data_IF_601837735496
#
_entry.id   IF_601837735496
#
_cell.length_a   1.000
_cell.length_b   1.000
_cell.length_c   1.000
_cell.angle_alpha   90.00
_cell.angle_beta   90.00
_cell.angle_gamma   90.00
#
_symmetry.space_group_name_H-M   'P 1'
#
loop_
_entity.id
_entity.type
_entity.pdbx_description
1 polymer ?
#
# COMPACT_ATOMS: atom_id res chain seq x y z
N UNK A 1 6.21 -14.27 20.48
CA UNK A 1 5.52 -12.93 19.83
C UNK A 1 6.73 -12.10 19.39
N UNK A 2 7.80 -11.91 20.17
CA UNK A 2 8.45 -11.13 19.79
C UNK A 2 9.74 -11.30 18.47
N UNK A 3 10.13 -13.03 18.44
CA UNK A 3 10.18 -13.38 17.13
C UNK A 3 9.62 -13.13 16.07
N UNK A 4 8.79 -13.09 15.88
CA UNK A 4 7.74 -13.05 15.14
C UNK A 4 7.58 -11.46 14.58
N UNK A 5 7.43 -10.84 15.26
CA UNK A 5 7.37 -9.59 15.26
C UNK A 5 8.59 -9.19 14.56
N UNK A 6 10.40 -9.27 15.47
CA UNK A 6 11.34 -9.00 14.66
C UNK A 6 11.38 -9.81 13.54
N UNK A 7 11.05 -11.15 12.92
CA UNK A 7 10.96 -11.57 11.59
C UNK A 7 10.23 -11.20 10.80
N UNK A 8 8.96 -10.59 11.21
CA UNK A 8 8.49 -9.79 9.86
C UNK A 8 8.93 -8.17 9.99
N UNK A 9 9.27 -7.20 10.82
CA UNK A 9 9.65 -5.75 10.73
C UNK A 9 10.76 -5.31 10.23
N UNK A 10 11.87 -6.53 10.64
CA UNK A 10 13.09 -6.04 10.00
C UNK A 10 13.59 -6.24 8.44
N UNK A 11 12.95 -7.57 7.94
CA UNK A 11 12.96 -7.64 6.59
C UNK A 11 12.20 -6.33 5.87
N UNK A 12 11.32 -6.01 6.70
CA UNK A 12 10.32 -4.96 5.70
C UNK A 12 11.30 -3.57 5.93
N UNK A 13 11.71 -3.46 7.46
CA UNK A 13 12.27 -2.21 7.60
C UNK A 13 13.89 -1.80 6.06
N UNK A 14 14.47 -3.14 6.07
CA UNK A 14 15.58 -3.45 5.29
C UNK A 14 15.29 -3.04 3.87
N UNK A 15 14.35 -3.87 3.31
CA UNK A 15 13.90 -3.31 1.82
C UNK A 15 13.42 -1.82 1.96
N UNK A 16 12.75 -1.30 3.08
CA UNK A 16 11.96 0.10 2.41
C UNK A 16 13.26 1.23 2.88
N UNK A 17 14.14 1.05 3.42
CA UNK A 17 15.44 1.67 3.44
C UNK A 17 16.19 1.68 2.36
N UNK A 18 16.49 0.06 2.00
CA UNK A 18 17.29 0.10 0.41
C UNK A 18 16.44 0.93 -0.53
N UNK A 19 15.14 0.60 -0.78
CA UNK A 19 14.16 1.05 -1.79
C UNK A 19 14.50 2.85 -1.26
N UNK A 20 14.35 3.54 -0.06
CA UNK A 20 14.58 4.74 -0.19
C UNK A 20 15.53 5.52 -0.67
N UNK A 21 16.42 4.53 -0.32
CA UNK A 21 18.20 4.85 -0.61
C UNK A 21 18.04 5.16 -2.47
N UNK A 22 17.33 4.05 -3.06
CA UNK A 22 17.64 4.42 -4.37
C UNK A 22 17.01 5.01 -5.44
N UNK A 23 15.46 5.18 -4.60
CA UNK A 23 15.00 6.30 -4.81
C UNK A 23 15.27 7.87 -4.46
N UNK A 24 15.69 8.00 -3.42
CA UNK A 24 16.46 9.22 -3.29
C UNK A 24 17.83 9.32 -4.43
N UNK A 25 18.35 8.90 -4.83
CA UNK A 25 19.23 8.41 -5.90
C UNK A 25 19.40 8.88 -7.17
N UNK A 26 17.65 8.28 -7.69
CA UNK A 26 17.83 8.05 -8.91
C UNK A 26 16.64 8.71 -9.37
N UNK A 27 15.36 9.63 -8.31
CA UNK A 27 14.59 10.70 -8.94
C UNK A 27 14.39 11.64 -9.06
N UNK A 28 16.16 12.52 -8.69
CA UNK A 28 16.68 13.19 -9.74
C UNK A 28 17.03 13.07 -11.31
N UNK A 29 17.35 12.01 -11.50
CA UNK A 29 17.40 11.55 -13.12
C UNK A 29 16.24 11.24 -13.59
N UNK A 30 15.00 10.30 -12.77
CA UNK A 30 13.74 10.78 -13.46
C UNK A 30 12.82 11.98 -13.60
N UNK A 31 13.05 13.09 -13.37
CA UNK A 31 12.14 14.09 -12.79
C UNK A 31 11.45 13.98 -11.32
N UNK A 32 11.27 13.24 -10.79
CA UNK A 32 10.63 12.74 -9.76
C UNK A 32 10.87 13.60 -8.72
N UNK A 33 10.64 15.36 -8.98
CA UNK A 33 11.15 15.83 -7.83
C UNK A 33 10.64 16.99 -7.28
N UNK A 34 10.12 17.08 -6.09
CA UNK A 34 9.37 18.53 -5.93
C UNK A 34 10.38 19.55 -5.83
N UNK A 35 9.73 20.36 -7.01
CA UNK A 35 10.86 21.70 -6.46
C UNK A 35 10.53 23.02 -5.86
N UNK A 36 11.29 23.44 -4.89
CA UNK A 36 10.80 24.71 -4.27
C UNK A 36 10.24 25.67 -4.55
N UNK A 37 9.14 26.55 -4.16
CA UNK A 37 8.43 27.60 -4.76
C UNK A 37 7.52 28.41 -3.97
N UNK A 38 6.72 29.35 -4.29
CA UNK A 38 6.32 30.05 -3.66
C UNK A 38 5.12 29.80 -2.15
N UNK A 39 4.79 28.93 -2.18
CA UNK A 39 3.76 28.03 -1.20
C UNK A 39 4.38 26.48 -0.31
N UNK A 40 6.30 26.85 -0.21
CA UNK A 40 6.81 25.36 0.30
C UNK A 40 7.97 25.79 0.85
N UNK A 41 7.35 25.48 2.14
CA UNK A 41 8.75 25.58 3.18
C UNK A 41 10.17 24.63 3.20
N UNK A 42 10.22 24.08 2.29
CA UNK A 42 11.47 23.40 1.80
C UNK A 42 12.01 24.12 0.82
N UNK A 43 13.64 24.60 0.80
CA UNK A 43 14.34 25.36 -0.14
C UNK A 43 15.21 24.05 -0.62
N UNK A 44 15.67 23.19 -0.45
CA UNK A 44 16.39 22.26 -1.28
C UNK A 44 14.83 21.42 -2.13
N UNK A 45 15.71 20.76 -3.68
CA UNK A 45 14.72 19.61 -4.30
C UNK A 45 14.24 18.53 -3.52
N UNK A 46 13.20 18.05 -2.60
CA UNK A 46 13.41 16.82 -2.30
C UNK A 46 12.94 15.45 -3.10
N UNK A 47 13.45 14.67 -3.09
CA UNK A 47 12.88 13.49 -4.33
C UNK A 47 11.60 12.87 -3.59
N UNK A 48 10.65 12.62 -4.76
CA UNK A 48 9.40 11.99 -5.02
C UNK A 48 9.60 10.56 -4.35
N UNK A 49 8.18 9.74 -4.21
CA UNK A 49 8.43 8.45 -4.16
C UNK A 49 8.76 7.65 -2.72
N UNK A 50 8.98 8.53 -1.40
CA UNK A 50 8.24 7.48 -0.14
C UNK A 50 7.80 6.47 -0.33
N UNK A 51 6.33 6.15 -1.13
CA UNK A 51 5.39 5.61 -1.00
C UNK A 51 5.70 4.61 -1.98
N UNK A 52 6.93 4.35 -3.01
CA UNK A 52 7.41 3.05 -3.07
C UNK A 52 8.39 2.48 -2.31
N UNK A 53 8.74 3.30 -1.62
CA UNK A 53 9.85 2.37 -0.33
C UNK A 53 8.77 2.03 0.67
N UNK A 54 7.67 2.21 0.96
CA UNK A 54 6.89 1.39 1.70
C UNK A 54 6.68 0.44 1.39
N UNK A 55 5.59 0.53 0.08
CA UNK A 55 5.42 -0.32 -0.62
C UNK A 55 5.86 -1.36 -0.98
N UNK A 56 7.45 -1.00 -1.33
CA UNK A 56 8.20 -2.28 -1.57
C UNK A 56 8.38 -3.15 0.21
N UNK A 57 8.71 -2.14 0.99
CA UNK A 57 8.60 -2.98 2.16
C UNK A 57 7.53 -4.04 2.52
N UNK A 58 7.01 -3.83 2.49
CA UNK A 58 5.87 -5.31 2.80
C UNK A 58 5.68 -5.86 1.33
N UNK A 59 5.56 -5.51 -0.05
CA UNK A 59 5.55 -6.55 -0.72
C UNK A 59 6.53 -7.34 -1.09
N UNK A 60 7.79 -7.04 -0.79
CA UNK A 60 8.85 -7.82 -0.87
C UNK A 60 9.24 -9.07 -0.02
N UNK A 61 9.07 -8.43 1.18
CA UNK A 61 9.00 -10.25 2.47
C UNK A 61 7.96 -10.88 2.41
N UNK A 62 6.48 -10.30 1.86
CA UNK A 62 5.56 -10.90 1.91
C UNK A 62 5.62 -12.21 0.46
N UNK A 63 6.30 -11.58 -0.56
CA UNK A 63 6.85 -12.19 -1.74
C UNK A 63 7.56 -12.94 -1.54
N UNK A 64 8.59 -12.82 -0.88
CA UNK A 64 9.72 -13.73 -0.83
C UNK A 64 9.44 -14.96 0.27
N UNK A 65 8.33 -14.84 1.66
CA UNK A 65 8.08 -15.27 1.96
C UNK A 65 6.89 -16.36 1.61
N UNK A 66 6.23 -16.23 0.90
CA UNK A 66 4.85 -16.98 -0.14
C UNK A 66 5.47 -17.91 -0.86
N UNK A 67 6.28 -17.21 -1.76
CA UNK A 67 7.38 -18.11 -2.72
C UNK A 67 8.35 -19.28 -2.10
N UNK A 68 8.69 -18.94 -0.80
CA UNK A 68 9.56 -19.85 -0.25
C UNK A 68 8.44 -21.21 0.10
N UNK A 69 7.64 -20.97 0.65
CA UNK A 69 6.35 -21.68 1.32
C UNK A 69 6.14 -22.46 -0.29
N UNK A 70 5.71 -22.27 -1.36
CA UNK A 70 5.72 -22.61 -2.69
C UNK A 70 6.69 -23.66 -3.58
N UNK A 71 7.91 -23.04 -3.49
CA UNK A 71 9.16 -23.67 -3.85
C UNK A 71 10.30 -24.88 -3.39
N UNK A 72 9.86 -24.68 -1.81
CA UNK A 72 10.12 -25.69 -0.98
C UNK A 72 8.92 -26.18 0.22
N UNK A 73 8.66 -26.90 -0.05
CA UNK A 73 6.78 -27.05 0.76
C UNK A 73 7.35 -28.15 1.93
N UNK A 74 7.65 -27.85 3.29
CA UNK A 74 7.79 -28.58 3.95
C UNK A 74 9.21 -29.29 4.50
N UNK A 75 10.43 -28.44 3.58
CA UNK A 75 11.94 -28.52 4.19
C UNK A 75 11.83 -27.13 4.74
N UNK A 76 11.02 -26.14 4.60
CA UNK A 76 11.48 -25.00 5.35
C UNK A 76 11.52 -25.27 6.89
N UNK A 77 12.56 -25.04 7.91
CA UNK A 77 12.74 -24.92 8.97
C UNK A 77 11.39 -23.83 9.77
N UNK A 78 10.44 -24.24 9.69
CA UNK A 78 10.00 -23.35 10.15
C UNK A 78 9.50 -23.64 11.96
N UNK A 79 9.18 -23.14 12.73
CA UNK A 79 8.70 -22.93 14.37
C UNK A 79 7.58 -23.46 14.19
N UNK A 80 7.44 -24.56 14.87
CA UNK A 80 6.20 -25.39 15.33
C UNK A 80 4.79 -24.82 15.18
N UNK A 81 4.80 -22.91 15.89
CA UNK A 81 3.66 -22.60 16.05
C UNK A 81 3.41 -21.35 14.51
N UNK A 82 4.56 -21.47 13.70
CA UNK A 82 4.30 -21.19 12.04
C UNK A 82 3.52 -22.13 11.50
N UNK A 83 4.33 -23.24 11.50
CA UNK A 83 4.31 -24.31 10.80
C UNK A 83 2.30 -24.97 10.96
N UNK A 84 1.43 -24.77 11.86
CA UNK A 84 0.10 -24.92 12.00
C UNK A 84 -0.64 -23.97 11.27
N UNK A 85 0.18 -22.85 11.21
CA UNK A 85 -0.85 -21.61 10.49
C UNK A 85 -0.73 -21.53 8.70
N UNK A 86 0.00 -22.34 8.54
CA UNK A 86 0.72 -22.23 6.84
C UNK A 86 -0.06 -22.67 5.80
N UNK A 87 -1.30 -23.60 6.32
CA UNK A 87 -2.58 -24.10 5.33
C UNK A 87 -3.39 -22.44 5.42
N UNK A 88 -3.51 -22.13 6.78
CA UNK A 88 -4.34 -20.91 6.73
C UNK A 88 -3.85 -19.54 5.90
N UNK A 89 -2.80 -19.27 5.95
CA UNK A 89 -1.77 -18.48 5.22
C UNK A 89 -1.93 -18.30 3.79
N UNK A 90 -1.61 -19.57 2.89
CA UNK A 90 -1.82 -20.30 1.88
C UNK A 90 -3.35 -19.73 1.00
N UNK A 91 -4.28 -20.12 1.56
CA UNK A 91 -6.01 -19.97 1.82
C UNK A 91 -6.14 -18.21 1.94
N UNK A 92 -5.68 -17.54 2.36
CA UNK A 92 -6.05 -16.34 2.37
C UNK A 92 -4.68 -15.83 1.48
N UNK A 93 -3.79 -16.33 1.00
CA UNK A 93 -2.94 -15.57 0.02
C UNK A 93 -3.80 -14.67 -0.97
N UNK A 94 -4.57 -15.78 -2.01
CA UNK A 94 -5.29 -15.13 -2.67
C UNK A 94 -6.00 -13.34 -2.62
N UNK A 95 -6.69 -13.35 -1.37
CA UNK A 95 -7.02 -12.14 -1.12
C UNK A 95 -5.52 -10.98 -0.25
N UNK A 96 -4.91 -11.34 0.00
CA UNK A 96 -3.94 -10.55 0.31
C UNK A 96 -3.18 -9.90 -1.00
N UNK A 97 -3.11 -10.98 -1.99
CA UNK A 97 -2.36 -10.63 -3.52
C UNK A 97 -3.60 -9.71 -4.49
N UNK A 98 -4.64 -9.98 -4.02
CA UNK A 98 -5.78 -8.87 -5.12
C UNK A 98 -5.35 -7.63 -4.14
N UNK A 99 -5.15 -6.98 -2.91
CA UNK A 99 -5.21 -6.77 -1.76
C UNK A 99 -3.90 -5.52 -2.76
N UNK A 100 -3.01 -6.28 -2.49
CA UNK A 100 -1.18 -6.03 -3.27
C UNK A 100 -1.66 -5.07 -4.15
N UNK A 101 -2.10 -6.04 -5.15
CA UNK A 101 -2.57 -5.42 -6.69
C UNK A 101 -3.36 -4.30 -6.66
N UNK A 102 -4.40 -4.02 -5.99
CA UNK A 102 -4.66 -2.83 -5.88
C UNK A 102 -4.16 -1.46 -5.16
N UNK A 103 -3.33 -2.13 -4.27
CA UNK A 103 -2.66 -0.86 -3.68
C UNK A 103 -1.34 -0.77 -4.84
N UNK A 104 -0.83 -1.39 -5.61
CA UNK A 104 0.12 -0.85 -6.82
C UNK A 104 -0.12 -0.20 -7.71
N UNK A 105 -1.76 -0.70 -7.76
CA UNK A 105 -2.34 0.00 -8.73
C UNK A 105 -2.33 2.07 -8.07
N UNK A 106 -2.71 2.01 -6.79
CA UNK A 106 -2.71 3.65 -6.39
C UNK A 106 -1.40 3.79 -6.22
N UNK A 107 0.05 3.29 -5.97
CA UNK A 107 1.09 3.65 -5.45
C UNK A 107 1.48 4.33 -7.28
N UNK A 108 1.08 2.95 -7.96
CA UNK A 108 1.51 4.10 -9.52
C UNK A 108 0.34 4.93 -9.83
N UNK A 109 -0.42 5.17 -9.92
CA UNK A 109 -1.48 6.38 -9.67
C UNK A 109 -0.99 7.50 -9.07
N UNK A 110 -0.18 7.45 -8.23
CA UNK A 110 0.36 8.51 -6.79
C UNK A 110 1.69 8.95 -7.98
N UNK A 111 2.60 8.25 -8.00
CA UNK A 111 3.75 8.15 -8.67
C UNK A 111 3.50 9.24 -10.47
N UNK A 112 2.51 8.59 -11.22
CA UNK A 112 1.76 9.78 -12.02
C UNK A 112 1.67 10.99 -11.75
N UNK A 113 0.45 11.05 -10.73
CA UNK A 113 0.04 12.39 -10.55
C UNK A 113 1.40 13.54 -9.62
N UNK A 114 2.59 12.72 -8.98
CA UNK A 114 3.43 13.53 -8.64
C UNK A 114 4.08 13.60 -10.09
N UNK A 115 4.27 12.73 -10.99
CA UNK A 115 4.73 13.74 -12.06
C UNK A 115 4.02 14.73 -12.94
N UNK A 116 2.89 14.53 -13.40
CA UNK A 116 2.22 14.76 -14.59
C UNK A 116 1.02 16.35 -13.87
N UNK A 117 0.44 15.98 -12.51
CA UNK A 117 -0.26 16.50 -11.85
C UNK A 117 -1.63 16.19 -12.07
N UNK A 118 -2.31 15.00 -12.08
CA UNK A 118 -3.03 14.66 -12.31
C UNK A 118 -4.64 15.44 -12.38
N UNK A 119 -5.46 15.64 -13.16
CA UNK A 119 -6.75 16.12 -12.63
C UNK A 119 -7.73 15.32 -11.08
N UNK A 120 -8.27 16.02 -10.60
CA UNK A 120 -8.90 15.06 -9.37
C UNK A 120 -9.87 13.97 -9.83
N UNK A 121 -10.68 14.25 -11.21
CA UNK A 121 -11.60 13.34 -11.77
C UNK A 121 -10.62 11.67 -12.39
N UNK A 122 -9.56 11.96 -12.58
CA UNK A 122 -8.93 10.94 -13.49
C UNK A 122 -8.66 9.74 -11.63
N UNK A 123 -7.94 10.48 -10.69
CA UNK A 123 -7.62 10.08 -9.12
C UNK A 123 -8.88 9.38 -8.51
N UNK A 124 -9.96 10.15 -8.53
CA UNK A 124 -10.93 9.36 -7.99
C UNK A 124 -11.49 8.63 -8.72
N UNK A 125 -11.73 8.71 -9.92
CA UNK A 125 -12.10 7.66 -11.00
C UNK A 125 -11.67 5.95 -10.72
N UNK A 126 -10.00 6.33 -10.80
CA UNK A 126 -9.18 5.12 -10.44
C UNK A 126 -9.13 4.55 -8.95
N UNK A 127 -9.31 5.56 -8.02
CA UNK A 127 -9.33 5.00 -6.62
C UNK A 127 -10.55 4.53 -6.55
N UNK A 128 -11.84 5.28 -7.34
CA UNK A 128 -13.51 4.30 -7.14
C UNK A 128 -13.19 3.28 -7.95
N UNK A 129 -12.58 2.60 -8.78
CA UNK A 129 -12.27 1.45 -9.08
C UNK A 129 -11.49 0.81 -8.75
N UNK A 130 -10.54 0.93 -8.07
CA UNK A 130 -10.27 0.31 -7.23
C UNK A 130 -10.70 -0.52 -6.06
N UNK A 131 -11.39 0.55 -5.23
CA UNK A 131 -12.16 0.08 -4.56
C UNK A 131 -13.41 -0.57 -4.53
N UNK A 132 -14.13 -0.18 -5.49
CA UNK A 132 -14.80 -1.42 -6.08
C UNK A 132 -14.18 -2.76 -6.58
N UNK A 133 -13.17 -3.14 -7.02
CA UNK A 133 -12.55 -4.09 -7.18
C UNK A 133 -12.75 -4.86 -6.31
N UNK A 134 -11.95 -4.10 -5.07
CA UNK A 134 -11.62 -4.75 -3.64
C UNK A 134 -12.96 -5.01 -3.19
N UNK A 135 -13.93 -4.51 -2.94
CA UNK A 135 -15.18 -4.74 -1.91
C UNK A 135 -15.81 -5.98 -2.71
N UNK A 136 -16.34 -5.63 -3.89
CA UNK A 136 -17.19 -6.81 -4.71
C UNK A 136 -16.58 -8.34 -5.02
N UNK A 137 -15.08 -8.06 -4.88
CA UNK A 137 -14.48 -9.52 -5.24
C UNK A 137 -14.99 -10.70 -4.18
N UNK A 138 -14.48 -9.72 -2.73
CA UNK A 138 -14.56 -10.55 -1.57
C UNK A 138 -15.65 -10.04 -0.62
N UNK A 139 -16.74 -10.92 -0.13
CA UNK A 139 -18.12 -10.71 0.54
C UNK A 139 -17.94 -10.09 2.05
N UNK A 140 -16.32 -10.43 2.83
CA UNK A 140 -15.61 -10.29 3.56
C UNK A 140 -15.12 -9.20 4.10
N UNK A 141 -14.95 -7.69 3.00
CA UNK A 141 -14.76 -6.86 2.73
C UNK A 141 -15.52 -5.26 2.87
N UNK A 142 -16.37 -5.75 3.14
CA UNK A 142 -17.75 -4.47 3.31
C UNK A 142 -17.39 -4.15 4.79
N UNK A 143 -17.86 -3.00 4.90
CA UNK A 143 -18.36 -2.32 6.18
C UNK A 143 -19.31 -3.52 6.94
N UNK A 144 -19.58 -3.87 7.83
CA UNK A 144 -20.28 -4.56 8.88
C UNK A 144 -21.18 -3.53 9.57
N UNK A 145 -22.75 -3.18 9.37
CA UNK A 145 -23.56 -2.23 10.03
C UNK A 145 -24.52 -3.23 10.80
N UNK A 146 -24.25 -2.69 12.12
CA UNK A 146 -25.26 -3.76 13.01
C UNK A 146 -26.93 -3.63 12.63
N UNK A 147 -27.28 -2.67 12.40
CA UNK A 147 -28.41 -2.29 12.28
C UNK A 147 -28.82 -2.33 10.46
N UNK A 148 -28.29 -2.25 9.50
CA UNK A 148 -28.18 -2.07 8.12
C UNK A 148 -27.25 -2.29 7.49
N UNK A 149 -27.22 -3.89 7.59
CA UNK A 149 -26.24 -4.65 6.98
C UNK A 149 -26.68 -5.35 5.49
N UNK A 150 -26.69 -4.33 4.82
CA UNK A 150 -27.79 -4.81 3.25
C UNK A 150 -26.16 -4.60 2.50
N UNK A 151 -26.23 -5.38 1.48
CA UNK A 151 -25.37 -5.55 0.69
C UNK A 151 -25.17 -4.12 -0.48
N UNK A 152 -26.28 -4.01 -0.31
CA UNK A 152 -26.50 -2.61 -1.15
C UNK A 152 -26.51 -1.26 -0.71
N UNK A 153 -26.14 -0.98 0.21
CA UNK A 153 -25.80 0.19 1.21
C UNK A 153 -24.48 -0.42 1.85
N UNK A 154 -24.07 -1.37 2.10
CA UNK A 154 -22.36 -1.22 2.85
C UNK A 154 -21.91 -2.02 1.94
N UNK A 155 -21.97 -2.06 0.57
CA UNK A 155 -20.85 -1.87 -0.55
C UNK A 155 -20.75 -0.62 -1.32
N UNK A 156 -21.89 0.52 -1.27
CA UNK A 156 -21.22 1.27 -1.79
C UNK A 156 -20.55 2.59 -0.88
N UNK A 157 -21.25 2.60 0.34
CA UNK A 157 -20.40 3.30 1.75
C UNK A 157 -19.04 2.67 1.80
N UNK A 158 -18.64 1.22 1.67
CA UNK A 158 -17.43 0.76 1.73
C UNK A 158 -16.44 1.26 0.72
N UNK A 159 -16.74 1.65 -0.43
CA UNK A 159 -16.35 2.10 -1.64
C UNK A 159 -15.89 3.38 -1.48
N UNK A 160 -16.92 4.69 -0.58
CA UNK A 160 -17.16 5.62 -0.30
C UNK A 160 -16.29 5.63 0.73
N UNK A 161 -15.95 5.07 1.53
CA UNK A 161 -14.54 4.53 3.10
C UNK A 161 -13.62 4.39 2.38
N UNK A 162 -12.99 3.66 1.59
CA UNK A 162 -12.01 3.56 1.15
C UNK A 162 -11.80 4.52 0.35
N UNK A 163 -12.38 5.54 -0.49
CA UNK A 163 -11.81 6.96 -1.71
C UNK A 163 -11.90 8.02 -0.20
N UNK A 164 -12.82 7.91 0.55
CA UNK A 164 -12.06 9.20 1.14
C UNK A 164 -11.20 8.63 2.39
N UNK A 165 -10.87 7.64 3.24
CA UNK A 165 -9.91 7.48 3.52
C UNK A 165 -8.30 7.86 2.55
N UNK A 166 -8.40 7.40 1.65
CA UNK A 166 -7.25 7.56 0.56
C UNK A 166 -6.87 9.40 0.18
N UNK A 167 -8.19 9.79 0.22
CA UNK A 167 -7.91 11.17 -0.14
C UNK A 167 -7.60 11.87 1.18
N UNK A 168 -8.18 11.57 2.06
CA UNK A 168 -7.81 12.30 3.76
C UNK A 168 -6.44 12.00 3.87
N UNK A 169 -5.48 10.67 3.83
CA UNK A 169 -4.71 10.68 3.86
C UNK A 169 -3.68 11.77 2.91
N UNK A 170 -4.00 11.64 1.87
CA UNK A 170 -2.94 12.64 0.73
C UNK A 170 -3.20 14.31 1.19
N UNK A 171 -4.61 14.85 1.65
CA UNK A 171 -4.94 15.83 2.01
C UNK A 171 -3.63 15.91 3.63
N UNK A 172 -3.68 15.11 4.53
CA UNK A 172 -2.93 15.19 5.82
C UNK A 172 -1.34 15.25 4.81
N UNK A 173 -1.50 14.58 4.17
CA UNK A 173 0.32 14.61 3.66
C UNK A 173 1.22 16.04 2.89
N UNK A 174 -0.40 16.41 2.21
CA UNK A 174 0.14 17.83 1.47
C UNK A 174 0.27 18.66 2.69
N UNK A 175 -1.08 18.57 4.04
CA UNK A 175 -0.52 20.29 4.55
C UNK A 175 0.24 20.24 5.66
N UNK A 176 1.30 19.24 5.64
CA UNK A 176 3.00 19.42 6.22
C UNK A 176 3.46 20.46 5.68
N UNK A 177 3.11 20.94 4.78
CA UNK A 177 3.58 22.66 3.56
C UNK A 177 2.35 23.56 4.09
N UNK A 178 1.50 23.60 4.47
CA UNK A 178 0.30 24.52 5.09
C UNK A 178 0.23 24.83 6.73
N UNK A 179 0.89 24.20 7.17
CA UNK A 179 0.97 24.52 8.52
C UNK A 179 2.08 25.01 9.45
N UNK A 180 2.47 25.96 9.18
CA UNK A 180 3.73 26.91 9.29
C UNK A 180 3.33 27.96 9.19
#
# INVERSE_FOLDING_TARGET
MTWLILGASLPSLLVSLAVAYFVRRWAPRWGLVDRPGHRKVHTTPTPLGGGLAVFAGIVAPLACGYLALLLVPGRLPLPPFVATHVPGLLSQAPKLWFLLAGGAVLVVLGLIDDRRGLDWRWRLAVQTAVASALVWRWEGWRLSLYILDHPWITTPLSVLWIVGLINSFNMLDNMDGLSA
#
